data_IF_807660854815
#
_entry.id   IF_807660854815
#
_cell.length_a   1.000
_cell.length_b   1.000
_cell.length_c   1.000
_cell.angle_alpha   90.00
_cell.angle_beta   90.00
_cell.angle_gamma   90.00
#
_symmetry.space_group_name_H-M   'P 1'
#
loop_
_entity.id
_entity.type
_entity.pdbx_description
1 polymer ?
#
# COMPACT_ATOMS: atom_id res chain seq x y z
N UNK A 1 -4.02 -18.60 15.24
CA UNK A 1 -3.09 -18.57 15.28
C UNK A 1 -2.42 -17.32 15.56
N UNK A 2 -1.79 -17.55 16.79
CA UNK A 2 -1.51 -16.60 17.87
C UNK A 2 -0.42 -15.41 17.34
N UNK A 3 -0.18 -14.16 17.66
CA UNK A 3 0.69 -13.40 17.49
C UNK A 3 1.28 -12.40 18.19
N UNK A 4 2.80 -12.86 18.78
CA UNK A 4 3.31 -12.13 19.10
C UNK A 4 4.43 -11.40 18.46
N UNK A 5 4.09 -9.96 19.43
CA UNK A 5 5.88 -9.27 19.45
C UNK A 5 6.19 -9.00 20.60
N UNK A 6 7.39 -8.85 20.99
CA UNK A 6 8.61 -8.28 21.87
C UNK A 6 9.54 -8.00 21.17
N UNK A 7 10.12 -6.69 22.30
CA UNK A 7 11.10 -5.43 22.05
C UNK A 7 11.68 -5.68 23.49
N UNK A 8 12.82 -6.35 23.64
CA UNK A 8 13.54 -6.47 25.04
C UNK A 8 12.79 -7.29 25.91
N UNK A 9 12.30 -6.28 27.23
CA UNK A 9 11.29 -7.04 27.88
C UNK A 9 10.10 -6.77 27.68
N UNK A 10 9.71 -5.84 26.92
CA UNK A 10 8.20 -5.35 26.62
C UNK A 10 7.77 -6.11 25.99
N UNK A 11 6.37 -6.62 26.05
CA UNK A 11 5.43 -7.67 24.93
C UNK A 11 4.31 -6.06 24.35
N UNK A 12 4.63 -6.01 23.37
CA UNK A 12 3.57 -4.88 22.03
C UNK A 12 2.16 -5.20 22.31
N UNK A 13 1.90 -6.56 21.88
CA UNK A 13 1.12 -7.85 21.18
C UNK A 13 1.29 -8.87 21.76
N UNK A 14 -0.05 -9.60 22.65
CA UNK A 14 0.03 -10.79 22.83
C UNK A 14 -0.97 -11.48 22.32
N UNK A 15 -1.53 -12.96 21.89
CA UNK A 15 -2.53 -13.18 21.42
C UNK A 15 -3.82 -12.30 20.92
N UNK A 16 -3.45 -11.70 19.79
CA UNK A 16 -4.04 -10.86 18.76
C UNK A 16 -4.77 -11.42 17.37
N UNK A 17 -6.11 -11.96 17.69
CA UNK A 17 -6.67 -12.75 17.02
C UNK A 17 -7.71 -11.50 15.69
N UNK A 18 -7.73 -11.12 14.68
CA UNK A 18 -8.56 -10.21 14.21
C UNK A 18 -8.64 -10.79 12.86
N UNK A 19 -9.73 -10.75 11.98
CA UNK A 19 -10.64 -10.55 10.57
C UNK A 19 -10.78 -9.81 10.42
N UNK A 20 -10.08 -9.51 8.83
CA UNK A 20 -10.43 -8.47 8.01
C UNK A 20 -11.87 -9.03 7.05
N UNK A 21 -12.51 -8.63 6.73
CA UNK A 21 -13.66 -8.78 5.33
C UNK A 21 -13.42 -8.10 4.64
N UNK A 22 -12.92 -8.82 2.92
CA UNK A 22 -13.07 -8.01 1.83
C UNK A 22 -13.87 -6.65 2.07
N UNK A 23 -13.72 -5.37 0.99
CA UNK A 23 -14.39 -4.41 0.65
C UNK A 23 -15.13 -3.50 1.97
N UNK A 24 -14.18 -3.59 2.72
CA UNK A 24 -14.48 -2.68 3.98
C UNK A 24 -12.99 -1.56 4.39
N UNK A 25 -13.43 -0.73 4.63
CA UNK A 25 -12.82 0.22 5.43
C UNK A 25 -12.56 0.46 6.54
N UNK A 26 -11.50 -0.30 7.41
CA UNK A 26 -11.45 -0.28 8.56
C UNK A 26 -10.69 1.01 9.04
N UNK A 27 -10.66 1.74 10.09
CA UNK A 27 -10.05 2.81 10.83
C UNK A 27 -9.53 2.16 12.35
N UNK A 28 -8.12 2.56 12.46
CA UNK A 28 -7.42 2.24 13.78
C UNK A 28 -7.39 3.54 14.55
N UNK A 29 -7.40 4.07 15.75
CA UNK A 29 -7.25 5.20 16.18
C UNK A 29 -6.30 4.59 17.69
N UNK A 30 -5.13 5.19 17.71
CA UNK A 30 -4.94 4.94 19.17
C UNK A 30 -3.66 6.40 19.27
N UNK A 31 -3.42 6.53 20.40
CA UNK A 31 -2.42 7.73 21.28
C UNK A 31 -1.00 7.53 20.46
N UNK A 32 -0.23 8.72 19.61
CA UNK A 32 0.75 8.62 19.23
C UNK A 32 2.07 7.90 20.15
N UNK A 33 2.78 6.82 19.47
CA UNK A 33 3.94 6.16 19.70
C UNK A 33 3.63 4.48 19.66
N UNK A 34 4.51 3.92 20.30
CA UNK A 34 4.54 2.36 20.71
C UNK A 34 3.29 1.21 19.66
N UNK A 35 3.32 1.35 18.71
CA UNK A 35 2.06 0.00 18.28
C UNK A 35 1.11 0.06 17.02
N UNK A 36 0.81 1.16 16.71
CA UNK A 36 -0.06 1.75 15.22
C UNK A 36 0.97 0.88 14.43
N UNK A 37 2.02 1.75 13.98
CA UNK A 37 3.18 1.63 13.02
C UNK A 37 3.57 0.14 12.88
N UNK A 38 3.84 -0.46 14.27
CA UNK A 38 4.39 -1.90 14.43
C UNK A 38 3.20 -2.59 13.72
N UNK A 39 2.45 -2.88 14.39
CA UNK A 39 0.95 -3.66 14.02
C UNK A 39 0.74 -3.39 12.36
N UNK A 40 1.02 -2.47 11.85
CA UNK A 40 0.75 -2.00 10.09
C UNK A 40 1.77 -3.28 9.70
N UNK A 41 3.60 -2.95 9.85
CA UNK A 41 4.73 -3.53 9.49
C UNK A 41 4.58 -5.64 10.21
N UNK A 42 3.82 -5.52 10.90
CA UNK A 42 3.52 -6.97 10.92
C UNK A 42 2.57 -7.27 9.82
N UNK A 43 1.71 -6.77 9.55
CA UNK A 43 0.42 -7.13 8.42
C UNK A 43 1.13 -7.01 7.10
N UNK A 44 2.02 -6.13 6.83
CA UNK A 44 2.51 -6.08 5.24
C UNK A 44 4.00 -7.08 5.49
N UNK A 45 4.37 -8.05 6.72
CA UNK A 45 5.35 -9.05 6.61
C UNK A 45 6.04 -7.95 6.72
N UNK A 46 7.06 -6.86 6.50
CA UNK A 46 7.83 -5.89 7.20
C UNK A 46 8.74 -6.55 8.69
N UNK A 47 8.20 -7.29 9.69
CA UNK A 47 8.45 -7.41 10.77
C UNK A 47 7.37 -9.23 11.41
N UNK A 48 8.64 -9.67 11.43
CA UNK A 48 7.79 -11.37 11.94
C UNK A 48 7.38 -11.15 13.36
N UNK A 49 6.23 -11.61 13.21
CA UNK A 49 5.68 -11.61 14.84
C UNK A 49 6.46 -12.62 15.76
N UNK A 50 6.79 -12.53 16.78
CA UNK A 50 7.67 -13.99 17.63
C UNK A 50 6.85 -15.67 17.98
N UNK A 51 5.07 -15.08 17.68
CA UNK A 51 4.66 -16.00 17.28
C UNK A 51 3.30 -16.29 16.47
N UNK A 52 2.88 -16.93 16.24
CA UNK A 52 1.48 -16.39 14.78
C UNK A 52 2.03 -16.03 13.54
N UNK A 53 1.10 -15.90 12.61
CA UNK A 53 1.00 -15.48 11.35
C UNK A 53 -0.03 -15.24 10.83
N UNK A 54 0.11 -14.17 9.65
CA UNK A 54 -0.25 -13.14 8.86
C UNK A 54 -0.98 -13.88 7.65
N UNK A 55 -1.71 -14.40 7.37
CA UNK A 55 -2.46 -15.22 6.03
C UNK A 55 -3.56 -14.14 5.39
N UNK A 56 -3.21 -14.19 4.24
CA UNK A 56 -3.45 -13.53 3.18
C UNK A 56 -3.68 -14.27 2.06
N UNK A 57 -5.08 -14.20 1.27
CA UNK A 57 -5.57 -15.11 0.48
C UNK A 57 -4.69 -15.57 -0.78
N UNK A 58 -4.59 -16.46 -1.31
CA UNK A 58 -3.61 -16.52 -2.86
C UNK A 58 -4.29 -16.15 -3.68
N UNK A 59 -3.22 -14.48 -4.28
CA UNK A 59 -3.23 -14.13 -5.45
C UNK A 59 -4.12 -12.60 -4.97
N UNK A 60 -3.78 -12.64 -4.01
CA UNK A 60 -4.23 -10.98 -3.28
C UNK A 60 -2.93 -10.36 -3.12
N UNK A 61 -3.08 -8.61 -3.72
CA UNK A 61 -2.20 -7.94 -4.02
C UNK A 61 -2.06 -7.06 -2.36
N UNK A 62 -1.20 -6.84 -1.56
CA UNK A 62 -1.56 -5.96 -0.28
C UNK A 62 -0.67 -4.73 -0.98
N UNK A 63 -0.96 -3.29 -0.90
CA UNK A 63 -0.12 -1.97 -1.28
C UNK A 63 -0.18 -1.20 0.37
N UNK A 64 1.65 -1.03 0.55
CA UNK A 64 1.40 -0.95 2.06
C UNK A 64 2.04 1.07 1.76
N UNK A 65 1.54 2.07 2.30
CA UNK A 65 2.12 3.45 1.75
C UNK A 65 3.29 3.48 2.70
N UNK A 66 4.89 3.50 2.15
CA UNK A 66 5.90 3.31 2.28
C UNK A 66 6.52 5.24 3.45
N UNK A 67 7.09 4.65 4.68
CA UNK A 67 7.69 5.53 5.57
C UNK A 67 9.29 6.21 4.98
N UNK A 68 9.93 5.39 4.56
CA UNK A 68 11.08 5.41 3.66
C UNK A 68 10.97 6.22 2.12
N UNK A 69 11.35 7.81 3.21
CA UNK A 69 11.31 8.57 2.11
C UNK A 69 12.49 8.91 0.60
N UNK A 70 13.17 8.06 1.28
CA UNK A 70 14.53 8.12 0.61
C UNK A 70 14.95 6.91 -0.13
N UNK A 71 13.88 6.15 -0.12
CA UNK A 71 14.00 4.56 -0.86
C UNK A 71 14.21 4.40 -2.87
N UNK A 72 13.59 5.57 -2.65
CA UNK A 72 13.19 5.76 -4.46
C UNK A 72 14.33 7.34 -5.21
N UNK A 73 14.96 7.66 -4.35
CA UNK A 73 15.42 8.95 -4.72
C UNK A 73 16.39 8.77 -5.89
N UNK A 74 16.65 7.91 -6.27
CA UNK A 74 17.77 7.81 -8.01
C UNK A 74 16.35 7.40 -9.10
N UNK A 75 15.13 7.22 -8.47
CA UNK A 75 14.07 6.48 -9.47
C UNK A 75 13.19 8.14 -10.29
N UNK A 76 12.66 7.98 -11.45
CA UNK A 76 11.75 9.05 -11.60
C UNK A 76 10.55 8.75 -11.08
N UNK A 77 9.67 10.16 -10.65
CA UNK A 77 8.40 10.33 -9.80
C UNK A 77 7.11 9.35 -10.57
N UNK A 78 7.53 9.49 -11.41
CA UNK A 78 6.23 8.84 -12.15
C UNK A 78 6.77 7.00 -12.17
N UNK A 79 7.92 6.41 -12.32
CA UNK A 79 8.26 5.29 -12.14
C UNK A 79 8.31 4.89 -10.95
N UNK A 80 8.28 5.73 -9.89
CA UNK A 80 8.26 5.37 -8.45
C UNK A 80 6.46 5.14 -7.77
N UNK A 81 5.78 5.60 -8.61
CA UNK A 81 4.02 5.67 -8.45
C UNK A 81 4.21 4.09 -9.08
N UNK A 82 4.45 3.72 -10.55
CA UNK A 82 4.29 2.31 -10.88
C UNK A 82 4.46 1.67 -10.40
N UNK A 83 5.95 1.14 -9.47
CA UNK A 83 6.92 0.37 -8.61
C UNK A 83 5.60 0.31 -7.43
N UNK A 84 4.35 0.90 -6.91
CA UNK A 84 3.19 0.54 -6.05
C UNK A 84 2.49 -1.24 -6.63
N UNK A 85 2.70 -0.88 -8.00
CA UNK A 85 2.52 -2.51 -8.42
C UNK A 85 3.40 -3.30 -8.92
N UNK A 86 4.10 -4.17 -8.12
CA UNK A 86 5.22 -4.82 -8.50
C UNK A 86 5.09 -5.71 -9.27
N UNK A 87 4.23 -6.38 -9.53
CA UNK A 87 4.40 -7.40 -10.78
C UNK A 87 3.78 -6.79 -12.24
N UNK A 88 3.51 -5.70 -11.97
CA UNK A 88 2.94 -4.90 -13.31
C UNK A 88 4.36 -4.26 -13.62
N UNK A 89 4.95 -3.80 -12.35
CA UNK A 89 6.72 -3.15 -12.84
C UNK A 89 7.63 -3.97 -13.46
N UNK A 90 7.32 -5.33 -12.69
CA UNK A 90 8.91 -6.37 -12.99
C UNK A 90 8.79 -6.85 -14.17
N UNK A 91 7.16 -6.90 -14.77
CA UNK A 91 6.72 -7.19 -16.20
C UNK A 91 7.18 -6.17 -17.17
N UNK A 92 6.76 -4.75 -16.69
CA UNK A 92 7.44 -4.40 -17.81
C UNK A 92 8.75 -3.71 -17.59
N UNK A 93 9.62 -4.26 -17.10
CA UNK A 93 11.23 -4.37 -16.86
C UNK A 93 11.73 -5.78 -17.47
N UNK A 94 11.21 -6.71 -17.54
CA UNK A 94 11.79 -7.86 -18.41
C UNK A 94 11.23 -7.42 -19.70
N UNK A 95 10.24 -7.08 -19.72
CA UNK A 95 9.48 -6.79 -21.34
C UNK A 95 10.62 -5.84 -22.54
N UNK A 96 11.46 -4.81 -21.17
CA UNK A 96 11.95 -3.59 -21.88
C UNK A 96 13.58 -4.59 -22.07
N UNK A 97 13.54 -5.05 -21.08
CA UNK A 97 15.10 -6.04 -21.42
C UNK A 97 15.03 -6.69 -23.03
N UNK A 98 14.00 -8.18 -23.24
CA UNK A 98 13.93 -8.58 -24.21
C UNK A 98 14.11 -7.63 -25.19
N UNK A 99 13.10 -6.63 -25.44
CA UNK A 99 13.44 -5.56 -26.71
C UNK A 99 14.67 -5.11 -26.78
N UNK A 100 15.76 -4.77 -25.81
CA UNK A 100 16.84 -4.04 -25.66
C UNK A 100 17.94 -5.35 -26.20
N UNK A 101 17.78 -6.62 -25.94
CA UNK A 101 18.72 -7.47 -26.16
C UNK A 101 19.42 -7.38 -27.80
N UNK A 102 21.16 -7.26 -27.71
CA UNK A 102 21.69 -7.15 -29.26
C UNK A 102 21.52 -8.51 -30.18
N UNK A 103 20.90 -9.26 -29.59
CA UNK A 103 20.76 -10.37 -30.10
C UNK A 103 19.67 -11.36 -30.32
N UNK A 104 18.37 -10.15 -30.16
CA UNK A 104 17.25 -10.96 -29.99
C UNK A 104 16.78 -12.15 -31.81
N UNK A 105 16.51 -12.81 -31.35
CA UNK A 105 16.11 -14.41 -31.68
C UNK A 105 14.21 -14.69 -31.92
N UNK A 106 14.03 -16.00 -32.41
CA UNK A 106 13.01 -16.17 -31.94
C UNK A 106 12.16 -16.84 -31.26
N UNK A 107 13.15 -17.07 -30.31
CA UNK A 107 12.38 -17.56 -28.65
C UNK A 107 12.34 -16.36 -28.13
N UNK A 108 12.74 -15.15 -28.11
CA UNK A 108 13.07 -13.94 -27.96
C UNK A 108 11.74 -13.29 -28.15
N UNK A 109 11.13 -13.60 -29.86
CA UNK A 109 9.91 -12.87 -30.02
C UNK A 109 8.93 -13.56 -29.60
N UNK A 110 8.66 -14.95 -29.44
CA UNK A 110 7.92 -15.48 -28.44
C UNK A 110 7.77 -15.41 -26.69
N UNK A 111 8.85 -15.24 -26.34
CA UNK A 111 8.31 -14.65 -25.11
C UNK A 111 7.93 -13.51 -24.84
N UNK A 112 8.39 -12.40 -26.17
CA UNK A 112 7.74 -10.80 -25.91
C UNK A 112 6.39 -10.57 -26.17
N UNK A 113 5.97 -11.52 -26.96
CA UNK A 113 4.62 -11.95 -27.33
C UNK A 113 3.58 -11.92 -25.94
N UNK A 114 4.40 -13.33 -25.31
CA UNK A 114 3.74 -13.67 -24.23
C UNK A 114 3.63 -12.51 -23.14
N UNK A 115 4.64 -11.79 -22.71
CA UNK A 115 4.69 -10.81 -22.10
C UNK A 115 3.92 -9.38 -22.38
N UNK A 116 3.49 -9.38 -23.30
CA UNK A 116 2.78 -8.69 -24.12
C UNK A 116 1.21 -8.69 -23.84
N UNK A 117 0.83 -10.22 -23.79
CA UNK A 117 -0.35 -10.50 -23.36
C UNK A 117 -0.59 -10.15 -21.95
N UNK A 118 0.25 -10.74 -21.17
CA UNK A 118 -0.10 -10.39 -19.77
C UNK A 118 0.36 -9.02 -19.03
N UNK A 119 0.58 -7.97 -20.60
CA UNK A 119 0.94 -6.78 -20.12
C UNK A 119 -0.48 -5.74 -19.98
N UNK A 120 -1.11 -6.40 -20.95
CA UNK A 120 -2.72 -5.96 -21.41
C UNK A 120 -3.32 -6.60 -20.85
N UNK A 121 -3.40 -7.47 -20.41
CA UNK A 121 -4.24 -8.31 -19.04
C UNK A 121 -4.38 -7.59 -17.97
N UNK A 122 -3.26 -6.58 -17.61
CA UNK A 122 -2.41 -6.09 -16.30
C UNK A 122 -2.99 -4.69 -16.01
N UNK A 123 -3.83 -3.73 -17.54
CA UNK A 123 -4.01 -2.72 -17.87
C UNK A 123 -2.45 -2.30 -17.89
N UNK A 124 -1.38 -2.30 -18.60
CA UNK A 124 -0.34 -2.02 -18.46
C UNK A 124 0.23 -1.03 -19.44
N UNK A 125 -0.78 -0.61 -20.35
CA UNK A 125 -1.04 0.40 -21.62
C UNK A 125 -1.38 1.61 -20.64
N UNK A 126 -2.67 1.72 -19.70
CA UNK A 126 -3.04 2.65 -18.95
C UNK A 126 -1.93 3.05 -18.08
N UNK A 127 -1.17 2.32 -17.57
CA UNK A 127 -0.50 2.56 -16.02
C UNK A 127 0.12 3.79 -15.82
N UNK A 128 0.69 4.41 -17.12
CA UNK A 128 1.71 5.62 -16.98
C UNK A 128 0.21 6.85 -16.78
N UNK A 129 -0.68 6.73 -17.81
CA UNK A 129 -2.03 7.41 -17.63
C UNK A 129 -2.49 7.82 -16.12
N UNK A 130 -2.44 6.53 -15.78
CA UNK A 130 -3.19 6.11 -14.16
C UNK A 130 -2.29 7.04 -13.19
N UNK A 131 -0.71 6.79 -13.26
CA UNK A 131 -0.09 6.90 -12.15
C UNK A 131 0.15 8.73 -12.38
N UNK A 132 0.20 9.15 -13.71
CA UNK A 132 -0.13 10.39 -13.70
C UNK A 132 -1.08 11.25 -13.24
N UNK A 133 -2.16 10.51 -13.61
CA UNK A 133 -3.38 11.20 -12.82
C UNK A 133 -3.38 11.31 -11.22
N UNK A 134 -2.78 10.19 -10.64
CA UNK A 134 -3.14 10.19 -8.85
C UNK A 134 -2.11 11.13 -8.56
N UNK A 135 -0.77 11.55 -9.20
CA UNK A 135 0.08 12.39 -9.04
C UNK A 135 -0.21 14.16 -9.48
N UNK A 136 -0.92 14.13 -10.22
CA UNK A 136 -2.02 15.51 -10.08
C UNK A 136 -2.71 16.27 -9.50
N UNK A 137 -3.57 14.78 -9.08
CA UNK A 137 -4.76 14.81 -8.09
C UNK A 137 -4.20 14.74 -6.61
N UNK A 138 -3.15 14.79 -6.32
CA UNK A 138 -2.17 14.61 -5.31
C UNK A 138 -1.10 15.98 -5.03
N UNK A 139 -1.31 17.37 -6.13
CA UNK A 139 -0.72 18.47 -6.88
C UNK A 139 0.27 17.98 -6.73
N UNK A 140 0.90 16.94 -7.72
CA UNK A 140 2.22 16.92 -7.56
C UNK A 140 1.98 16.98 -9.51
N UNK A 141 2.58 18.25 -10.08
CA UNK A 141 2.90 18.48 -11.59
C UNK A 141 3.08 17.76 -12.71
N UNK A 142 2.69 18.08 -13.85
CA UNK A 142 3.33 17.37 -14.84
C UNK A 142 4.53 17.43 -14.90
N UNK A 143 5.11 18.55 -15.03
CA UNK A 143 6.23 18.92 -15.26
C UNK A 143 7.04 18.09 -14.21
N UNK A 144 6.81 17.77 -12.80
CA UNK A 144 7.46 16.86 -12.20
C UNK A 144 7.82 15.50 -12.23
N UNK A 145 6.81 15.02 -13.20
CA UNK A 145 6.85 13.22 -13.63
C UNK A 145 7.96 13.06 -13.70
N UNK A 146 8.78 13.19 -14.51
CA UNK A 146 10.17 12.88 -15.32
C UNK A 146 11.59 13.17 -14.29
N UNK A 147 10.97 14.15 -13.38
CA UNK A 147 11.87 14.68 -12.51
C UNK A 147 12.16 13.06 -11.79
N UNK A 148 13.89 12.92 -10.95
CA UNK A 148 14.08 12.25 -9.94
C UNK A 148 13.65 12.59 -8.96
N UNK A 149 12.79 11.86 -7.64
CA UNK A 149 12.53 11.80 -6.34
C UNK A 149 13.28 12.86 -5.21
N UNK A 150 15.05 12.57 -5.51
CA UNK A 150 15.71 13.26 -4.74
C UNK A 150 15.39 14.75 -4.91
N UNK A 151 14.89 15.19 -6.51
CA UNK A 151 14.85 16.71 -6.36
C UNK A 151 13.60 17.65 -5.75
N UNK A 152 12.40 16.61 -4.94
CA UNK A 152 12.02 16.65 -4.57
C UNK A 152 11.61 17.14 -3.21
N UNK A 153 10.91 18.33 -2.61
CA UNK A 153 11.21 18.52 -1.37
C UNK A 153 10.58 17.20 -0.28
N UNK A 154 9.98 17.45 0.76
CA UNK A 154 9.78 16.32 1.85
C UNK A 154 8.26 16.31 1.56
N UNK A 155 7.76 17.41 1.33
CA UNK A 155 6.30 17.51 1.54
C UNK A 155 5.81 16.44 -0.23
N UNK A 156 6.25 16.85 -0.97
CA UNK A 156 6.29 16.11 -2.21
C UNK A 156 6.62 14.83 -2.21
N UNK A 157 7.96 14.54 -1.74
CA UNK A 157 8.09 12.72 -1.68
C UNK A 157 6.79 12.54 -0.84
N UNK A 158 6.44 12.64 0.20
CA UNK A 158 5.68 12.24 0.74
C UNK A 158 3.88 11.67 -0.05
N UNK A 159 3.64 12.90 -0.85
CA UNK A 159 2.28 12.75 -1.72
C UNK A 159 3.09 11.90 -2.99
N UNK A 160 3.73 11.48 -3.68
CA UNK A 160 4.60 10.68 -4.21
C UNK A 160 3.95 9.44 -3.89
N UNK A 161 5.10 8.94 -2.59
CA UNK A 161 4.60 7.56 -1.96
C UNK A 161 3.25 7.40 -1.41
N UNK A 162 2.47 8.04 -1.42
CA UNK A 162 0.68 8.12 -1.34
C UNK A 162 0.13 7.38 -2.65
N UNK A 163 0.67 8.23 -3.59
CA UNK A 163 -0.34 7.85 -4.94
C UNK A 163 0.41 6.57 -5.12
N UNK A 164 1.74 6.14 -4.98
CA UNK A 164 2.12 4.80 -5.09
C UNK A 164 1.69 3.91 -4.34
N UNK A 165 0.85 4.05 -2.99
CA UNK A 165 0.24 2.96 -2.66
C UNK A 165 -1.14 2.64 -3.11
N UNK A 166 -2.04 4.27 -3.15
CA UNK A 166 -2.84 3.72 -4.16
C UNK A 166 -3.10 3.15 -5.67
N UNK A 167 -1.75 3.17 -6.38
CA UNK A 167 -1.53 2.96 -7.45
C UNK A 167 -2.38 1.47 -7.68
N UNK A 168 -2.79 1.17 -8.88
CA UNK A 168 -2.87 -0.31 -9.37
C UNK A 168 -4.15 -0.98 -9.00
N UNK A 169 -4.67 -0.16 -8.24
CA UNK A 169 -6.09 -0.75 -7.59
C UNK A 169 -5.78 -2.60 -6.92
N UNK A 170 -4.72 -2.17 -5.68
CA UNK A 170 -4.75 -3.16 -4.61
C UNK A 170 -5.83 -4.24 -3.86
N UNK A 171 -5.92 -5.24 -4.05
CA UNK A 171 -7.06 -5.49 -2.88
C UNK A 171 -7.03 -5.86 -1.75
N UNK A 172 -5.78 -5.19 -0.65
CA UNK A 172 -5.87 -4.82 0.11
C UNK A 172 -5.04 -3.29 0.57
N UNK A 173 -5.19 -2.43 0.59
CA UNK A 173 -4.65 -1.49 0.87
C UNK A 173 -4.12 -0.95 2.27
N UNK A 174 -3.04 -0.66 3.39
CA UNK A 174 -2.64 -0.57 4.45
C UNK A 174 -2.42 1.28 4.54
N UNK A 175 -1.91 1.89 5.34
CA UNK A 175 -2.40 3.34 5.22
C UNK A 175 -2.45 3.63 6.84
N UNK A 176 -0.81 4.15 6.78
CA UNK A 176 -0.32 4.68 8.61
C UNK A 176 -0.13 6.32 7.96
N UNK A 177 -0.66 6.92 8.80
CA UNK A 177 -1.14 8.30 9.21
C UNK A 177 -0.82 8.74 7.79
N UNK A 178 -2.04 8.78 6.80
CA UNK A 178 -1.84 9.45 5.29
C UNK A 178 -2.27 10.97 5.59
N UNK A 179 -3.14 11.49 5.94
CA UNK A 179 -3.42 12.89 5.69
C UNK A 179 -2.45 13.76 6.46
N UNK A 180 -1.04 12.86 6.90
CA UNK A 180 -0.13 13.37 7.55
C UNK A 180 0.96 14.90 6.11
N UNK A 181 1.13 15.81 6.43
CA UNK A 181 1.82 16.99 5.40
C UNK A 181 1.00 17.01 4.11
N UNK A 182 -0.57 16.76 4.09
CA UNK A 182 -1.66 17.16 3.13
C UNK A 182 -2.41 18.42 3.73
N UNK A 183 -2.71 19.24 2.29
CA UNK A 183 -3.60 20.38 2.90
C UNK A 183 -4.96 19.74 2.85
N UNK A 184 -6.00 20.72 3.13
CA UNK A 184 -7.11 20.31 3.28
C UNK A 184 -8.01 20.05 2.02
N UNK A 185 -7.86 20.80 0.78
CA UNK A 185 -8.25 19.98 -0.81
C UNK A 185 -7.76 18.71 -1.02
N UNK A 186 -6.08 18.41 -0.57
CA UNK A 186 -5.86 16.76 -0.74
C UNK A 186 -6.11 15.71 -0.14
N UNK A 187 -6.66 16.12 1.56
CA UNK A 187 -7.44 15.23 2.00
C UNK A 187 -8.91 15.09 1.88
N UNK A 188 -9.61 16.12 1.20
CA UNK A 188 -11.28 16.17 0.55
C UNK A 188 -10.90 14.73 -0.33
N UNK A 189 -9.74 15.35 -0.93
CA UNK A 189 -9.52 14.62 -2.35
C UNK A 189 -9.49 13.13 -2.22
N UNK A 190 -8.83 12.30 -0.95
CA UNK A 190 -8.77 11.41 -0.70
C UNK A 190 -9.62 10.63 0.34
N UNK A 191 -9.90 11.32 0.81
CA UNK A 191 -11.46 10.90 1.43
C UNK A 191 -12.33 10.41 0.31
N UNK A 192 -12.44 10.88 -0.30
CA UNK A 192 -13.47 10.50 -1.74
C UNK A 192 -12.62 9.69 -2.34
N UNK A 193 -11.66 9.79 -2.73
CA UNK A 193 -10.83 8.15 -3.28
C UNK A 193 -11.41 6.58 -2.40
N UNK A 194 -11.10 7.44 -0.73
CA UNK A 194 -11.06 5.54 -0.45
C UNK A 194 -12.28 5.23 -0.35
N UNK A 195 -13.55 6.50 0.11
CA UNK A 195 -15.06 6.27 -0.04
C UNK A 195 -15.66 5.58 -1.19
N UNK A 196 -15.04 5.50 -2.33
CA UNK A 196 -15.34 5.23 -4.03
C UNK A 196 -14.37 3.47 -4.04
N UNK A 197 -13.09 3.64 -2.83
CA UNK A 197 -12.62 2.08 -3.17
C UNK A 197 -13.32 0.90 -2.49
N UNK A 198 -13.00 0.11 -3.40
CA UNK A 198 -13.63 -0.79 -3.35
C UNK A 198 -13.10 -2.18 -2.72
N UNK A 199 -11.89 -2.57 -2.25
CA UNK A 199 -11.48 -3.43 -1.99
C UNK A 199 -11.08 -2.69 -0.79
N UNK A 200 -10.55 -3.49 0.37
CA UNK A 200 -10.07 -3.66 1.55
C UNK A 200 -8.95 -2.48 1.82
N UNK A 201 -9.46 -1.23 2.74
CA UNK A 201 -8.47 -0.72 3.29
C UNK A 201 -8.39 -0.52 4.79
N UNK A 202 -6.99 -0.75 5.16
CA UNK A 202 -6.50 0.19 7.09
C UNK A 202 -6.13 0.84 6.78
N UNK A 203 -6.58 1.51 7.73
CA UNK A 203 -6.43 3.05 8.08
C UNK A 203 -5.83 3.44 9.53
N UNK A 204 -4.60 3.15 9.77
CA UNK A 204 -4.47 3.74 10.93
C UNK A 204 -4.06 5.51 10.69
N UNK A 205 -4.90 5.94 12.01
CA UNK A 205 -4.77 7.36 12.09
C UNK A 205 -5.00 7.61 13.43
N UNK A 206 -4.57 9.10 13.94
CA UNK A 206 -5.08 9.99 15.02
C UNK A 206 -6.08 10.68 14.98
N UNK A 207 -6.09 11.04 13.64
CA UNK A 207 -7.55 11.90 13.03
C UNK A 207 -8.64 11.09 12.92
N UNK A 208 -9.49 11.35 13.97
CA UNK A 208 -10.78 10.57 14.08
C UNK A 208 -12.05 11.15 12.98
N UNK A 209 -11.82 12.72 12.95
CA UNK A 209 -12.92 13.00 11.76
C UNK A 209 -12.69 12.00 10.43
N UNK A 210 -11.43 12.38 9.96
CA UNK A 210 -11.02 11.73 8.47
C UNK A 210 -11.00 10.39 8.60
N UNK A 211 -10.75 9.37 9.82
CA UNK A 211 -11.43 8.00 9.64
C UNK A 211 -12.91 7.60 9.78
N UNK A 212 -13.86 8.22 10.60
CA UNK A 212 -15.36 8.45 10.41
C UNK A 212 -15.56 9.11 8.90
N UNK A 213 -14.60 9.44 8.27
CA UNK A 213 -15.12 9.82 6.84
C UNK A 213 -15.23 9.11 5.70
N UNK A 214 -13.93 8.23 5.49
CA UNK A 214 -13.48 6.95 4.81
C UNK A 214 -14.32 5.51 5.64
N UNK A 215 -14.15 5.69 6.87
CA UNK A 215 -14.02 4.11 7.28
C UNK A 215 -15.74 3.59 7.64
N UNK A 216 -16.38 2.44 7.51
CA UNK A 216 -17.11 1.60 7.71
C UNK A 216 -17.19 1.39 9.68
N UNK A 217 -15.76 0.60 9.41
CA UNK A 217 -15.48 0.04 10.89
C UNK A 217 -14.77 1.07 11.96
N UNK A 218 -14.47 1.46 12.99
CA UNK A 218 -13.28 2.37 13.56
C UNK A 218 -13.25 1.38 14.81
N UNK A 219 -12.11 1.26 15.62
CA UNK A 219 -11.83 0.59 16.46
C UNK A 219 -10.72 1.84 17.15
N UNK A 220 -11.05 1.63 18.48
CA UNK A 220 -10.17 2.17 19.42
C UNK A 220 -8.95 0.79 19.67
N UNK A 221 -8.11 1.39 19.33
CA UNK A 221 -6.81 0.51 19.83
C UNK A 221 -6.04 1.35 20.75
N UNK A 222 -6.28 0.68 22.30
CA UNK A 222 -5.80 1.18 23.46
C UNK A 222 -4.52 -0.19 23.53
N UNK A 223 -3.63 0.11 22.66
CA UNK A 223 -2.57 -1.13 22.92
C UNK A 223 -1.73 -1.26 24.01
N UNK A 224 -1.69 -0.68 25.15
CA UNK A 224 -1.66 -0.97 26.64
C UNK A 224 -2.24 -1.66 27.59
N UNK A 225 -4.01 -1.49 26.53
CA UNK A 225 -4.71 -2.68 27.20
C UNK A 225 -5.16 -3.90 25.81
N UNK A 226 -4.31 -4.01 25.16
CA UNK A 226 -4.05 -4.94 24.34
C UNK A 226 -3.76 -6.14 25.05
N UNK A 227 -3.28 -6.76 26.09
CA UNK A 227 -2.79 -7.67 27.27
C UNK A 227 -3.68 -9.07 26.83
N UNK A 228 -4.56 -9.00 26.78
CA UNK A 228 -6.22 -10.14 26.82
C UNK A 228 -6.39 -10.33 25.35
N UNK A 229 -6.13 -9.62 24.11
CA UNK A 229 -7.05 -9.98 23.07
C UNK A 229 -5.99 -10.84 22.33
N UNK A 230 -6.55 -12.34 21.48
CA UNK A 230 -6.32 -12.97 20.70
C UNK A 230 -6.29 -12.20 19.21
N UNK A 231 -5.13 -12.90 18.55
CA UNK A 231 -5.55 -11.63 17.25
C UNK A 231 -5.09 -12.74 16.00
N UNK A 232 -6.33 -13.24 15.18
CA UNK A 232 -5.84 -14.18 14.16
C UNK A 232 -6.37 -13.04 12.78
N UNK A 233 -5.36 -12.55 12.06
CA UNK A 233 -5.75 -11.89 10.67
C UNK A 233 -5.85 -12.77 9.59
N UNK A 234 -6.63 -12.66 8.84
CA UNK A 234 -7.38 -13.02 7.65
C UNK A 234 -7.83 -12.35 6.59
N UNK A 235 -6.92 -12.06 5.64
CA UNK A 235 -7.64 -11.26 4.28
C UNK A 235 -8.86 -12.42 3.44
N UNK A 236 -9.79 -12.51 3.34
CA UNK A 236 -10.89 -12.93 2.59
C UNK A 236 -12.01 -12.41 2.42
N UNK A 237 -12.55 -13.00 1.09
CA UNK A 237 -13.92 -12.54 0.73
C UNK A 237 -15.08 -13.22 2.05
N UNK A 238 -16.23 -12.53 2.18
CA UNK A 238 -16.98 -13.07 2.81
C UNK A 238 -17.61 -14.05 1.87
N UNK A 239 -17.63 -15.35 3.03
CA UNK A 239 -18.39 -16.43 2.06
C UNK A 239 -19.80 -15.80 2.75
N UNK A 240 -20.79 -15.92 1.52
CA UNK A 240 -22.01 -15.28 1.86
C UNK A 240 -22.63 -16.83 2.13
N UNK A 241 -22.78 -16.77 2.83
CA UNK A 241 -23.70 -18.13 3.54
C UNK A 241 -25.36 -17.61 3.16
#
# INVERSE_FOLDING_TARGET
NNVTLQFGKRVLFEDVNIKFHGERCYGLIGANGAGKSTFLKILSNEISPNSGNVTLESGKRMSVLSQNHFAFDEETVLNTVIQGNKPLWDLMQEKDAIYMKPDFNEEDGLLAADLEVKFEEMDGWNAESDAAQLLSNLGIGDHLHNDLVHTLSGKEKVRVLLAQALFGNPEILLLDEPTNDLDVETISWLENFLADFQNTVIVVSHDRHFLDAVCTHVSDIDLEKLHIIRVTIHFGMNQVS
#
